data_IF_220582293114
#
_entry.id   IF_220582293114
#
_cell.length_a   1.000
_cell.length_b   1.000
_cell.length_c   1.000
_cell.angle_alpha   90.00
_cell.angle_beta   90.00
_cell.angle_gamma   90.00
#
_symmetry.space_group_name_H-M   'P 1'
#
loop_
_entity.id
_entity.type
_entity.pdbx_description
1 polymer ?
#
# COMPACT_ATOMS: atom_id res chain seq x y z
N UNK A 1 12.53 -13.09 -18.40
CA UNK A 1 12.76 -13.31 -16.99
C UNK A 1 13.24 -12.64 -16.16
N UNK A 2 14.55 -11.64 -16.01
CA UNK A 2 15.05 -10.91 -15.04
C UNK A 2 14.09 -9.99 -14.30
N UNK A 3 13.64 -9.32 -15.00
CA UNK A 3 12.12 -8.31 -14.41
C UNK A 3 11.33 -8.69 -13.62
N UNK A 4 10.88 -9.91 -14.27
CA UNK A 4 9.91 -10.93 -13.33
C UNK A 4 10.23 -11.36 -12.00
N UNK A 5 11.27 -11.91 -11.80
CA UNK A 5 12.14 -11.95 -10.77
C UNK A 5 12.35 -11.03 -10.05
N UNK A 6 12.61 -9.48 -10.30
CA UNK A 6 13.09 -9.16 -9.48
C UNK A 6 11.50 -8.31 -8.73
N UNK A 7 10.90 -8.50 -9.63
CA UNK A 7 9.21 -8.08 -9.38
C UNK A 7 8.53 -8.82 -8.04
N UNK A 8 8.72 -10.47 -8.30
CA UNK A 8 8.18 -11.35 -7.09
C UNK A 8 9.36 -11.19 -5.69
N UNK A 9 10.40 -10.92 -6.03
CA UNK A 9 11.25 -10.62 -4.33
C UNK A 9 10.99 -9.21 -3.96
N UNK A 10 10.46 -8.30 -4.84
CA UNK A 10 10.29 -6.90 -4.18
C UNK A 10 8.66 -7.24 -3.17
N UNK A 11 8.06 -7.82 -4.23
CA UNK A 11 6.65 -7.98 -3.96
C UNK A 11 6.98 -9.11 -2.01
N UNK A 12 7.39 -10.34 -2.10
CA UNK A 12 7.72 -10.83 -0.77
C UNK A 12 8.46 -10.16 0.17
N UNK A 13 9.45 -9.07 -0.40
CA UNK A 13 9.72 -8.58 0.64
C UNK A 13 9.05 -7.48 1.31
N UNK A 14 8.19 -6.72 0.57
CA UNK A 14 6.99 -5.92 1.34
C UNK A 14 5.46 -7.02 1.91
N UNK A 15 5.22 -8.08 1.06
CA UNK A 15 4.70 -9.20 2.29
C UNK A 15 5.34 -9.48 3.32
N UNK A 16 6.40 -10.19 3.60
CA UNK A 16 6.87 -10.53 4.51
C UNK A 16 7.58 -9.13 5.80
N UNK A 17 7.35 -8.14 5.30
CA UNK A 17 7.80 -7.09 6.18
C UNK A 17 6.02 -6.63 6.60
N UNK A 18 5.00 -6.72 5.85
CA UNK A 18 4.06 -6.06 6.46
C UNK A 18 3.45 -7.76 7.29
N UNK A 19 3.73 -8.83 7.01
CA UNK A 19 3.49 -9.80 8.01
C UNK A 19 4.12 -9.83 9.55
N UNK A 20 5.28 -9.55 9.33
CA UNK A 20 6.28 -9.03 10.20
C UNK A 20 5.60 -7.89 11.62
N UNK A 21 4.65 -7.06 10.93
CA UNK A 21 4.22 -6.08 11.82
C UNK A 21 2.57 -6.28 12.05
N UNK A 22 2.38 -7.68 11.21
CA UNK A 22 1.07 -7.52 11.91
C UNK A 22 0.68 -8.91 12.96
N UNK A 23 1.28 -9.69 13.14
CA UNK A 23 2.29 -10.92 14.02
C UNK A 23 2.58 -10.21 15.04
N UNK A 24 3.37 -9.01 15.39
CA UNK A 24 3.45 -8.19 16.54
C UNK A 24 2.36 -7.61 17.31
N UNK A 25 1.37 -7.34 16.18
CA UNK A 25 -0.10 -6.49 17.06
C UNK A 25 -0.78 -7.81 17.08
N UNK A 26 -0.50 -9.04 17.15
CA UNK A 26 -1.38 -10.01 17.69
C UNK A 26 -0.83 -10.45 18.73
N UNK A 27 -0.19 -10.53 19.22
CA UNK A 27 0.81 -10.77 20.27
C UNK A 27 1.08 -12.32 20.32
N UNK A 28 0.93 -12.49 19.20
CA UNK A 28 1.84 -14.10 18.83
C UNK A 28 3.14 -13.85 18.02
N UNK A 29 3.86 -14.04 19.21
CA UNK A 29 5.35 -14.62 19.35
C UNK A 29 6.08 -15.74 19.71
N UNK A 30 5.28 -17.06 19.14
CA UNK A 30 6.03 -17.97 19.57
C UNK A 30 6.46 -18.62 18.84
N UNK A 31 8.12 -18.62 19.26
CA UNK A 31 9.09 -19.32 18.84
C UNK A 31 9.60 -19.04 17.14
N UNK A 32 10.87 -18.96 17.25
CA UNK A 32 11.89 -19.57 16.66
C UNK A 32 11.29 -19.63 14.59
N UNK A 33 11.40 -18.38 14.01
CA UNK A 33 11.25 -19.13 12.34
C UNK A 33 12.87 -18.15 12.22
N UNK A 34 13.97 -18.84 10.99
CA UNK A 34 14.70 -18.86 10.49
C UNK A 34 14.08 -17.38 9.04
N UNK A 35 13.56 -16.31 9.87
CA UNK A 35 13.01 -15.67 8.64
C UNK A 35 14.11 -14.45 8.40
N UNK A 36 14.13 -14.54 6.99
CA UNK A 36 14.83 -13.41 6.29
C UNK A 36 14.74 -12.14 6.62
N UNK A 37 15.75 -11.24 7.29
CA UNK A 37 16.14 -9.96 8.09
C UNK A 37 14.70 -9.44 7.81
N UNK A 38 13.71 -8.95 8.31
CA UNK A 38 12.58 -7.86 7.99
C UNK A 38 13.26 -6.46 7.53
N UNK A 39 12.93 -5.88 6.19
CA UNK A 39 13.55 -5.26 6.12
C UNK A 39 13.01 -3.74 6.70
N UNK A 40 14.30 -2.64 6.78
CA UNK A 40 14.25 -1.64 7.30
C UNK A 40 12.93 -0.30 6.98
N UNK A 41 12.23 0.52 7.55
CA UNK A 41 11.61 1.46 6.62
C UNK A 41 11.86 2.38 5.30
N UNK A 42 13.61 2.83 5.49
CA UNK A 42 13.83 3.20 4.35
C UNK A 42 13.88 2.04 2.73
N UNK A 43 14.12 0.84 3.15
CA UNK A 43 14.42 -0.48 2.56
C UNK A 43 12.86 -0.24 2.11
N UNK A 44 12.16 -0.67 2.34
CA UNK A 44 10.48 -0.45 2.50
C UNK A 44 10.00 0.33 1.65
N UNK A 45 10.48 1.88 1.78
CA UNK A 45 10.18 2.74 1.19
C UNK A 45 11.10 2.99 -0.56
N UNK A 46 11.78 2.18 -0.93
CA UNK A 46 12.90 1.90 -1.75
C UNK A 46 12.08 0.72 -2.75
N UNK A 47 11.69 0.06 -1.97
CA UNK A 47 11.10 -1.23 -2.87
C UNK A 47 9.70 -0.50 -3.56
N UNK A 48 8.60 0.33 -2.22
CA UNK A 48 7.28 0.16 -2.77
C UNK A 48 7.15 1.70 -3.79
N UNK A 49 8.41 2.52 -3.62
CA UNK A 49 8.68 3.56 -4.65
C UNK A 49 9.62 2.88 -6.38
N UNK A 50 10.08 1.60 -6.07
CA UNK A 50 10.68 0.74 -6.97
C UNK A 50 9.00 -0.20 -8.08
N UNK A 51 8.64 -0.58 -7.03
CA UNK A 51 7.01 -1.23 -7.46
C UNK A 51 5.96 -0.25 -7.92
N UNK A 52 5.89 0.92 -7.46
CA UNK A 52 4.95 2.21 -8.40
C UNK A 52 5.40 2.39 -9.57
N UNK A 53 6.89 2.76 -9.63
CA UNK A 53 7.15 2.89 -10.45
C UNK A 53 7.03 1.74 -11.83
N UNK A 54 7.18 0.30 -11.65
CA UNK A 54 6.66 -0.79 -12.13
C UNK A 54 5.58 -0.98 -12.73
N UNK A 55 4.71 -0.58 -11.59
CA UNK A 55 2.90 -0.70 -12.31
C UNK A 55 2.69 0.48 -13.20
N UNK A 56 3.36 1.42 -13.14
CA UNK A 56 2.86 3.01 -13.79
C UNK A 56 3.56 2.17 -15.33
N UNK A 57 4.72 2.23 -15.18
CA UNK A 57 5.39 1.59 -16.98
C UNK A 57 4.60 0.76 -17.74
N UNK A 58 3.25 0.05 -17.19
CA UNK A 58 2.84 -0.88 -17.37
C UNK A 58 3.57 -2.91 -17.65
N UNK A 59 4.60 -1.99 -17.24
CA UNK A 59 5.28 -3.81 -17.53
C UNK A 59 5.13 -4.55 -16.47
N UNK A 60 4.03 -4.47 -15.28
CA UNK A 60 4.17 -5.76 -14.29
C UNK A 60 2.54 -5.90 -13.58
N UNK A 61 1.36 -4.89 -14.66
CA UNK A 61 0.22 -5.01 -14.02
C UNK A 61 -0.66 -6.22 -13.90
N UNK A 62 -0.41 -6.85 -15.04
CA UNK A 62 -1.30 -8.39 -15.03
C UNK A 62 -0.28 -9.39 -13.24
N UNK A 63 0.91 -9.15 -13.49
CA UNK A 63 1.69 -9.55 -12.37
C UNK A 63 1.43 -9.42 -10.87
N UNK A 64 0.70 -7.93 -10.52
CA UNK A 64 0.08 -7.63 -9.51
C UNK A 64 -1.40 -7.73 -9.04
N UNK A 65 -1.87 -8.49 -9.95
CA UNK A 65 -3.49 -9.23 -9.87
C UNK A 65 -3.09 -10.54 -9.77
N UNK A 66 -2.24 -11.42 -9.86
CA UNK A 66 -1.81 -12.55 -9.54
C UNK A 66 -1.20 -12.46 -7.92
N UNK A 67 -1.05 -11.40 -7.16
CA UNK A 67 -0.35 -11.84 -5.60
C UNK A 67 -1.18 -11.23 -4.86
N UNK A 68 -2.47 -11.29 -4.52
CA UNK A 68 -3.51 -10.51 -3.35
C UNK A 68 -2.75 -10.46 -1.86
N UNK A 69 -1.79 -11.29 -1.75
CA UNK A 69 -1.18 -10.86 -0.54
C UNK A 69 -0.79 -9.37 -0.48
N UNK A 70 0.11 -9.37 -1.62
CA UNK A 70 0.77 -8.06 -2.11
C UNK A 70 -0.31 -6.50 -1.75
N UNK A 71 -1.83 -7.40 -2.50
CA UNK A 71 -3.03 -5.71 -2.53
C UNK A 71 -2.90 -5.64 -0.70
N UNK A 72 -2.95 -6.26 -0.15
CA UNK A 72 -3.73 -6.60 1.12
C UNK A 72 -2.39 -6.25 1.98
N UNK A 73 -1.50 -6.56 1.76
CA UNK A 73 0.09 -5.57 2.59
C UNK A 73 0.23 -4.47 2.13
N UNK A 74 -0.09 -3.70 1.07
CA UNK A 74 -0.40 -2.28 0.51
C UNK A 74 -1.31 -1.83 1.39
N UNK A 75 -2.22 -2.25 1.35
CA UNK A 75 -3.74 -1.76 1.79
C UNK A 75 -3.37 -1.40 3.62
N UNK A 76 -2.70 -2.71 4.22
CA UNK A 76 -2.42 -1.89 5.80
C UNK A 76 -1.38 -1.41 6.18
N UNK A 77 -0.12 -1.43 4.92
CA UNK A 77 0.35 -0.04 5.37
C UNK A 77 0.41 0.93 5.07
N UNK A 78 -0.98 1.19 4.45
CA UNK A 78 -1.39 2.15 4.39
C UNK A 78 -2.02 3.05 5.26
N UNK A 79 -2.23 2.15 6.23
CA UNK A 79 -2.38 2.62 7.87
C UNK A 79 -1.35 2.60 9.37
N UNK A 80 -0.32 2.06 8.20
CA UNK A 80 0.96 1.44 8.85
C UNK A 80 1.22 2.61 10.11
N UNK A 81 1.01 1.97 11.61
CA UNK A 81 1.66 2.76 12.82
C UNK A 81 0.95 4.18 12.59
N UNK A 82 -0.73 4.68 12.29
CA UNK A 82 -1.22 5.64 12.45
C UNK A 82 -0.99 6.45 13.54
N UNK A 83 -1.11 7.50 13.87
CA UNK A 83 -1.01 8.28 15.21
C UNK A 83 -0.11 7.84 15.96
N UNK A 84 0.64 7.16 16.06
CA UNK A 84 1.86 7.17 16.71
C UNK A 84 2.88 7.79 16.98
N UNK A 85 3.04 8.58 17.43
CA UNK A 85 4.57 9.39 17.29
C UNK A 85 5.45 9.17 18.23
N UNK A 86 6.51 8.77 18.24
CA UNK A 86 7.73 8.01 18.63
C UNK A 86 9.03 9.19 18.34
N UNK A 87 8.98 9.45 17.56
CA UNK A 87 10.60 9.91 16.69
C UNK A 87 10.46 10.72 15.84
N UNK A 88 11.08 11.55 15.18
CA UNK A 88 10.71 13.01 13.80
C UNK A 88 11.19 11.97 12.87
N UNK A 89 11.98 11.37 13.10
CA UNK A 89 12.65 10.53 11.90
C UNK A 89 11.95 9.10 11.43
N UNK A 90 11.73 8.50 12.70
CA UNK A 90 11.10 7.47 12.36
C UNK A 90 9.55 7.85 11.88
N UNK A 91 9.09 8.97 12.62
CA UNK A 91 7.76 9.31 11.90
C UNK A 91 7.67 9.81 10.44
N UNK A 92 8.85 10.61 9.81
CA UNK A 92 8.63 10.87 8.50
C UNK A 92 9.12 9.34 7.57
N UNK A 93 9.73 8.80 8.20
CA UNK A 93 9.92 7.30 7.80
C UNK A 93 8.71 6.55 7.15
N UNK A 94 7.86 6.64 8.31
CA UNK A 94 6.68 5.80 8.31
C UNK A 94 5.54 6.48 7.55
N UNK A 95 5.48 7.70 7.15
CA UNK A 95 4.47 8.62 6.50
C UNK A 95 5.28 8.50 5.47
N UNK A 96 6.43 8.36 4.82
CA UNK A 96 7.08 8.03 3.56
C UNK A 96 5.98 6.82 3.30
N UNK A 97 6.75 5.84 3.52
CA UNK A 97 5.69 4.36 3.52
C UNK A 97 4.27 4.51 2.90
N UNK A 98 3.68 5.06 3.70
CA UNK A 98 2.12 5.34 3.30
C UNK A 98 1.64 5.76 2.77
N UNK A 99 2.59 7.03 2.14
CA UNK A 99 2.57 7.37 1.04
C UNK A 99 2.80 6.79 -0.37
N UNK A 100 4.08 6.08 -0.24
CA UNK A 100 4.37 5.17 -1.56
C UNK A 100 3.71 3.75 -1.51
N UNK A 101 2.66 3.56 -0.68
CA UNK A 101 1.79 2.30 -0.67
C UNK A 101 0.35 2.93 -1.22
N UNK A 102 -0.16 4.05 -0.77
CA UNK A 102 -1.06 4.84 -1.57
C UNK A 102 -0.86 5.32 -3.09
N UNK A 103 0.34 5.50 -3.42
CA UNK A 103 0.78 5.55 -5.12
C UNK A 103 0.68 4.09 -5.44
N UNK A 104 1.30 3.23 -5.11
CA UNK A 104 1.25 2.10 -5.67
C UNK A 104 -0.52 1.06 -5.95
N UNK A 105 -1.23 1.83 -4.73
CA UNK A 105 -2.78 1.45 -4.87
C UNK A 105 -3.47 2.39 -5.97
N UNK A 106 -2.93 3.41 -5.49
CA UNK A 106 -3.82 4.33 -6.88
C UNK A 106 -3.76 4.09 -8.17
N UNK A 107 -2.70 3.76 -8.60
CA UNK A 107 -1.67 2.76 -10.25
C UNK A 107 -2.69 1.60 -10.12
N UNK A 108 -2.50 0.74 -9.39
CA UNK A 108 -3.67 -0.80 -9.46
C UNK A 108 -4.79 -0.38 -9.16
N UNK A 109 -5.31 0.59 -8.70
CA UNK A 109 -7.21 0.73 -9.26
C UNK A 109 -7.00 1.57 -10.27
N UNK A 110 -6.28 2.49 -11.14
CA UNK A 110 -6.18 3.21 -12.36
C UNK A 110 -6.47 2.36 -13.64
N UNK A 111 -5.52 1.27 -13.26
CA UNK A 111 -5.23 0.30 -14.50
C UNK A 111 -5.68 -0.78 -13.98
N UNK A 112 -6.03 -1.30 -13.32
CA UNK A 112 -6.96 -2.66 -12.52
C UNK A 112 -8.27 -2.94 -13.40
N UNK A 113 -8.16 -4.23 -14.01
CA UNK A 113 -9.58 -4.83 -14.61
C UNK A 113 -10.90 -5.07 -13.66
N UNK A 114 -11.69 -5.56 -14.09
CA UNK A 114 -13.02 -5.79 -13.22
C UNK A 114 -12.22 -6.62 -11.54
N UNK A 115 -11.19 -7.71 -11.78
CA UNK A 115 -10.75 -8.90 -10.91
C UNK A 115 -9.88 -7.93 -9.90
N UNK A 116 -9.13 -6.80 -10.10
CA UNK A 116 -8.41 -5.96 -9.42
C UNK A 116 -9.31 -4.84 -8.58
N UNK A 117 -10.72 -4.46 -9.26
CA UNK A 117 -11.77 -3.58 -8.76
C UNK A 117 -12.52 -4.34 -7.68
N UNK A 118 -12.83 -5.95 -7.42
CA UNK A 118 -13.37 -6.46 -6.87
C UNK A 118 -12.40 -7.35 -5.12
N UNK A 119 -11.39 -6.85 -5.53
CA UNK A 119 -10.25 -7.37 -4.66
C UNK A 119 -9.63 -6.15 -4.14
N UNK A 120 -9.79 -5.08 -4.41
CA UNK A 120 -9.84 -3.97 -3.60
C UNK A 120 -11.12 -3.46 -2.75
N UNK A 121 -12.12 -3.96 -3.70
CA UNK A 121 -13.47 -4.01 -2.44
C UNK A 121 -13.07 -4.75 -1.65
N UNK A 122 -13.27 -5.94 -1.68
CA UNK A 122 -12.92 -7.29 -0.47
C UNK A 122 -11.56 -6.64 0.72
N UNK A 123 -10.95 -6.20 -0.11
CA UNK A 123 -9.60 -5.77 1.24
C UNK A 123 -9.78 -4.35 1.78
N UNK A 124 -11.19 -4.01 1.60
CA UNK A 124 -11.67 -2.79 2.07
C UNK A 124 -11.15 -1.93 1.69
N UNK A 125 -10.24 -1.15 0.46
CA UNK A 125 -9.47 0.01 -0.25
C UNK A 125 -10.76 0.93 -0.04
N UNK A 126 -11.45 1.35 -0.01
CA UNK A 126 -12.30 2.81 0.39
C UNK A 126 -12.43 2.45 2.01
N UNK A 127 -12.18 1.99 2.99
CA UNK A 127 -12.70 2.12 4.02
C UNK A 127 -10.94 2.36 4.32
N UNK A 128 -9.98 2.02 4.05
CA UNK A 128 -8.44 2.24 4.33
C UNK A 128 -8.04 3.51 4.38
N UNK A 129 -8.41 3.70 2.83
CA UNK A 129 -8.01 4.91 2.42
C UNK A 129 -8.59 5.90 2.82
N UNK A 130 -10.36 5.86 3.44
CA UNK A 130 -10.81 7.06 3.96
C UNK A 130 -10.00 7.07 5.41
N UNK A 131 -10.02 5.72 5.77
CA UNK A 131 -9.21 6.26 7.67
C UNK A 131 -7.82 6.45 7.35
N UNK A 132 -6.93 6.66 6.19
CA UNK A 132 -5.96 6.89 5.88
C UNK A 132 -5.20 8.54 5.74
N UNK A 133 -6.44 9.36 5.69
CA UNK A 133 -6.68 10.85 5.29
C UNK A 133 -7.29 11.15 6.78
N UNK A 134 -8.09 10.47 7.37
CA UNK A 134 -9.46 11.07 8.55
C UNK A 134 -8.51 10.97 9.71
N UNK A 135 -7.17 10.50 9.87
CA UNK A 135 -6.42 10.34 11.11
C UNK A 135 -5.36 11.17 11.31
N UNK A 136 -5.46 12.65 10.46
CA UNK A 136 -5.03 13.43 10.22
C UNK A 136 -4.84 14.21 11.13
N UNK A 137 -4.42 13.58 12.36
CA UNK A 137 -4.63 14.25 13.84
C UNK A 137 -4.26 15.37 14.34
N UNK A 138 -4.60 16.65 13.60
CA UNK A 138 -4.57 17.75 14.21
C UNK A 138 -3.14 18.95 13.84
N UNK A 139 -1.95 17.41 13.96
CA UNK A 139 -0.79 18.05 14.01
C UNK A 139 0.64 18.13 12.44
N UNK A 140 -0.58 18.24 10.92
CA UNK A 140 0.08 18.68 9.86
C UNK A 140 0.40 17.61 9.53
N UNK A 141 0.41 16.38 9.60
CA UNK A 141 1.21 15.24 9.21
C UNK A 141 1.25 14.94 7.51
N UNK A 142 -0.32 15.60 7.58
CA UNK A 142 -0.36 15.41 5.66
C UNK A 142 -0.93 16.85 5.57
N UNK A 143 -0.32 17.26 4.23
CA UNK A 143 -0.44 18.35 3.92
C UNK A 143 -1.88 18.49 3.52
N UNK A 144 -2.33 19.55 2.75
CA UNK A 144 -3.48 19.79 2.22
C UNK A 144 -4.03 19.41 0.99
N UNK A 145 -2.82 19.02 0.03
CA UNK A 145 -2.74 18.90 -0.66
C UNK A 145 -2.51 16.79 -0.89
N UNK A 146 -1.67 16.66 -0.09
CA UNK A 146 -2.49 15.04 -0.15
C UNK A 146 -3.52 14.72 0.78
N UNK A 147 -4.07 15.41 1.26
CA UNK A 147 -5.62 15.17 2.12
C UNK A 147 -6.61 15.45 0.06
N UNK A 148 -6.35 16.47 -0.14
CA UNK A 148 -7.26 16.71 -1.31
C UNK A 148 -6.99 15.87 -2.31
N UNK A 149 -5.67 15.26 -2.63
CA UNK A 149 -5.60 13.99 -3.93
C UNK A 149 -5.93 12.59 -3.14
N UNK A 150 -6.26 12.46 -2.01
CA UNK A 150 -6.87 11.22 -1.06
C UNK A 150 -7.97 11.36 -1.46
N UNK A 151 -9.04 12.65 -1.25
CA UNK A 151 -10.43 12.78 -1.28
C UNK A 151 -11.03 12.37 -2.61
N UNK A 152 -9.97 13.14 -3.39
CA UNK A 152 -10.10 13.11 -5.11
C UNK A 152 -10.01 11.69 -5.82
N UNK A 153 -9.04 10.71 -5.12
CA UNK A 153 -8.78 9.14 -5.39
C UNK A 153 -10.04 8.83 -4.71
N UNK A 154 -10.58 8.65 -3.53
CA UNK A 154 -11.78 7.92 -3.12
C UNK A 154 -13.24 8.85 -3.53
N UNK A 155 -13.35 9.74 -4.39
CA UNK A 155 -14.35 10.25 -5.30
C UNK A 155 -14.17 9.37 -6.04
N UNK A 156 -13.44 9.22 -7.30
CA UNK A 156 -12.71 8.73 -8.36
C UNK A 156 -13.90 7.24 -8.24
N UNK A 157 -12.91 6.51 -7.23
CA UNK A 157 -13.27 5.22 -6.96
C UNK A 157 -14.74 4.90 -6.90
N UNK A 158 -15.43 5.76 -5.58
CA UNK A 158 -16.58 5.36 -5.37
C UNK A 158 -17.42 5.66 -6.88
N UNK A 159 -16.47 6.91 -7.59
CA UNK A 159 -18.06 7.11 -9.10
C UNK A 159 -17.97 5.74 -10.92
N UNK A 160 -16.30 5.18 -10.00
CA UNK A 160 -15.96 3.98 -11.29
C UNK A 160 -16.96 2.90 -10.30
N UNK A 161 -17.21 2.61 -9.70
CA UNK A 161 -17.84 1.50 -8.94
C UNK A 161 -19.81 2.35 -9.45
N UNK A 162 -20.08 3.62 -9.09
CA UNK A 162 -21.10 3.62 -9.75
C UNK A 162 -21.88 3.60 -10.67
N UNK A 163 -20.64 4.39 -12.13
CA UNK A 163 -21.11 3.67 -13.29
C UNK A 163 -20.63 2.96 -14.34
N UNK A 164 -19.65 2.24 -13.25
CA UNK A 164 -18.66 1.68 -14.40
C UNK A 164 -17.63 2.64 -14.87
N UNK A 165 -16.79 1.55 -15.59
CA UNK A 165 -15.56 1.74 -15.75
C UNK A 165 -16.20 2.01 -17.58
N UNK A 166 -15.46 3.24 -17.83
CA UNK A 166 -16.38 3.43 -19.45
C UNK A 166 -14.67 3.35 -19.82
N UNK A 167 -14.51 1.50 -20.64
CA UNK A 167 -13.21 1.78 -21.24
C UNK A 167 -13.50 2.26 -22.70
N UNK A 168 -13.28 3.45 -23.04
CA UNK A 168 -12.90 3.82 -24.12
C UNK A 168 -11.65 3.93 -24.67
#
# INVERSE_FOLDING_TARGET
MQQKQEFYETARAIVSFTDSYTQNKQGKQNEQTDSEPTPSLVEISAYLENLSNKIYENNTRQQVIHIPKLLQSLSALVTFRLGTHIDLDVDNQRLEVRNKCRRCLYWIRCFGDEQVQSELVNNGYGRVMSISFCTAGGKGEEQDQEIWNGLECIFRFLNELHTGRNDD
#
